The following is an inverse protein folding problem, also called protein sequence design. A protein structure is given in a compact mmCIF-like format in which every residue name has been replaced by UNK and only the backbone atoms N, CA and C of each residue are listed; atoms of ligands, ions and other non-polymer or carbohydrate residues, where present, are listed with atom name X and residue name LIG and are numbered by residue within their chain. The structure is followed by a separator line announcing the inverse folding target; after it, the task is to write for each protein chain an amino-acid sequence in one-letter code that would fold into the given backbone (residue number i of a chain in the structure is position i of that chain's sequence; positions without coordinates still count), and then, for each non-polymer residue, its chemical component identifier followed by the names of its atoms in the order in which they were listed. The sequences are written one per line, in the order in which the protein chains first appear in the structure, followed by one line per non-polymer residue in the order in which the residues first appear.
data_IF_340680850924
#
_entry.id   IF_340680850924
#
_cell.length_a   1.000
_cell.length_b   1.000
_cell.length_c   1.000
_cell.angle_alpha   90.00
_cell.angle_beta   90.00
_cell.angle_gamma   90.00
#
_symmetry.space_group_name_H-M   'P 1'
#
loop_
_entity.id
_entity.type
_entity.pdbx_description
1 polymer ?
#
# COMPACT_ATOMS: atom_id res chain seq x y z
N UNK A 1 37.07 -29.45 20.10
CA UNK A 1 35.76 -29.80 20.27
C UNK A 1 34.65 -29.28 19.61
N UNK A 2 34.25 -29.69 18.75
CA UNK A 2 32.97 -28.92 18.27
C UNK A 2 31.82 -29.03 19.17
N UNK A 3 31.05 -27.62 19.68
CA UNK A 3 29.95 -27.01 20.64
C UNK A 3 28.94 -28.18 19.91
N UNK A 4 28.09 -28.67 20.30
CA UNK A 4 26.72 -29.34 19.45
C UNK A 4 25.55 -27.91 19.94
N UNK A 5 25.89 -27.33 18.66
CA UNK A 5 24.79 -26.09 18.86
C UNK A 5 23.75 -27.11 19.22
N UNK A 6 22.86 -26.58 20.10
CA UNK A 6 21.13 -27.55 20.65
C UNK A 6 20.44 -27.39 19.62
N UNK A 7 20.02 -28.81 19.17
CA UNK A 7 18.78 -28.83 17.95
C UNK A 7 17.55 -28.53 18.64
N UNK A 8 17.45 -27.78 19.66
CA UNK A 8 16.37 -27.15 20.20
C UNK A 8 16.36 -25.44 19.97
N UNK A 9 16.98 -24.82 19.38
CA UNK A 9 17.08 -23.58 19.09
C UNK A 9 16.74 -22.71 17.74
N UNK A 10 16.79 -24.03 16.75
CA UNK A 10 16.24 -23.65 15.62
C UNK A 10 15.63 -24.77 14.94
N UNK A 11 14.57 -24.83 14.29
CA UNK A 11 13.50 -26.02 14.26
C UNK A 11 13.07 -26.99 15.45
N UNK A 12 13.61 -26.81 16.15
CA UNK A 12 12.97 -27.35 17.60
C UNK A 12 11.47 -26.92 17.89
N UNK A 13 10.82 -28.22 18.60
CA UNK A 13 9.32 -27.78 19.65
C UNK A 13 9.39 -26.24 20.37
N UNK A 14 10.01 -25.64 20.10
CA UNK A 14 9.77 -24.69 21.06
C UNK A 14 9.41 -23.66 19.81
N UNK A 15 9.96 -23.34 18.40
CA UNK A 15 9.96 -22.67 17.65
C UNK A 15 8.66 -23.04 16.55
N UNK A 16 8.23 -24.45 16.10
CA UNK A 16 6.90 -24.89 16.02
C UNK A 16 6.38 -24.08 16.59
N UNK A 17 6.04 -24.60 18.17
CA UNK A 17 5.28 -24.37 19.25
C UNK A 17 4.33 -22.99 19.20
N UNK A 18 5.49 -21.71 19.18
CA UNK A 18 5.40 -20.45 19.02
C UNK A 18 4.61 -20.00 17.26
N UNK A 19 5.09 -20.82 16.40
CA UNK A 19 4.53 -20.59 15.20
C UNK A 19 3.29 -20.89 14.92
N UNK A 20 2.71 -22.07 15.70
CA UNK A 20 1.78 -22.51 15.55
C UNK A 20 0.66 -21.40 16.56
N UNK A 21 1.01 -21.15 17.42
CA UNK A 21 0.10 -19.49 18.61
C UNK A 21 0.22 -18.40 17.51
N UNK A 22 1.34 -18.40 16.97
CA UNK A 22 0.91 -16.88 16.50
C UNK A 22 0.84 -16.55 14.88
N UNK A 23 1.17 -17.90 14.09
CA UNK A 23 0.84 -17.89 12.41
C UNK A 23 -1.00 -17.48 12.87
N UNK A 24 -1.69 -17.96 13.61
CA UNK A 24 -3.20 -17.47 13.37
C UNK A 24 -3.84 -16.20 13.65
N UNK A 25 -2.93 -15.70 14.95
CA UNK A 25 -2.75 -14.12 15.19
C UNK A 25 -2.29 -13.20 14.06
N UNK A 26 -1.33 -13.47 13.35
CA UNK A 26 -0.93 -12.59 12.15
C UNK A 26 -1.41 -12.27 10.95
N UNK A 27 -2.22 -14.22 10.84
CA UNK A 27 -3.62 -13.65 9.44
C UNK A 27 -4.83 -12.92 9.86
N UNK A 28 -4.84 -12.59 11.23
CA UNK A 28 -6.19 -12.54 11.63
C UNK A 28 -6.25 -11.24 11.74
N UNK A 29 -4.87 -10.60 11.99
CA UNK A 29 -4.01 -8.84 11.88
C UNK A 29 -4.43 -8.62 10.53
N UNK A 30 -3.35 -9.35 9.79
CA UNK A 30 -4.02 -9.18 8.41
C UNK A 30 -5.34 -8.92 7.99
N UNK A 31 -6.14 -9.76 8.24
CA UNK A 31 -7.60 -9.86 7.98
C UNK A 31 -7.98 -8.00 8.17
N UNK A 32 -8.01 -7.86 9.69
CA UNK A 32 -8.42 -7.03 10.51
C UNK A 32 -7.72 -5.29 9.92
N UNK A 33 -6.68 -5.89 9.18
CA UNK A 33 -5.94 -4.59 8.88
C UNK A 33 -6.46 -4.27 7.24
N UNK A 34 -6.89 -5.36 6.51
CA UNK A 34 -7.58 -5.05 5.31
C UNK A 34 -9.24 -4.25 5.15
N UNK A 35 -9.43 -5.17 6.60
CA UNK A 35 -10.98 -4.41 6.66
C UNK A 35 -10.55 -2.80 7.15
N UNK A 36 -9.67 -2.86 7.69
CA UNK A 36 -9.76 -1.12 8.42
C UNK A 36 -8.77 -0.21 6.98
N UNK A 37 -8.50 -0.45 6.49
CA UNK A 37 -8.25 0.11 5.38
C UNK A 37 -9.00 -0.46 4.34
N UNK A 38 -10.08 -0.94 4.18
CA UNK A 38 -10.54 -0.86 2.73
C UNK A 38 -12.15 -0.16 3.07
N UNK A 39 -12.01 -0.01 4.77
CA UNK A 39 -13.58 0.94 5.62
C UNK A 39 -12.83 2.56 5.11
N UNK A 40 -11.39 2.61 5.34
CA UNK A 40 -10.78 4.08 5.32
C UNK A 40 -10.94 4.69 3.90
N UNK A 41 -10.53 3.82 2.65
CA UNK A 41 -10.79 4.54 1.59
C UNK A 41 -12.62 4.71 1.20
N UNK A 42 -13.05 3.43 1.74
CA UNK A 42 -14.56 4.06 1.96
C UNK A 42 -15.27 5.32 1.86
N UNK A 43 -14.84 5.20 3.59
CA UNK A 43 -15.22 6.78 4.01
C UNK A 43 -14.75 7.72 4.16
N UNK A 44 -13.09 7.58 3.92
CA UNK A 44 -12.35 8.64 3.40
C UNK A 44 -12.58 9.36 2.22
N UNK A 45 -12.42 8.91 0.63
CA UNK A 45 -12.51 9.35 -0.41
C UNK A 45 -14.06 10.13 -0.67
N UNK A 46 -15.22 9.91 0.12
CA UNK A 46 -16.57 10.17 0.29
C UNK A 46 -16.80 11.35 0.91
N UNK A 47 -15.66 11.83 1.72
CA UNK A 47 -15.56 13.09 2.72
C UNK A 47 -14.73 13.95 2.29
N UNK A 48 -13.76 13.34 1.36
CA UNK A 48 -12.43 14.25 1.78
C UNK A 48 -12.67 15.66 0.06
N UNK A 49 -11.99 16.40 0.95
CA UNK A 49 -12.08 17.82 0.52
C UNK A 49 -11.16 18.06 -0.76
N UNK A 50 -10.47 17.19 -0.41
CA UNK A 50 -8.96 16.91 -1.79
C UNK A 50 -8.17 18.17 -1.91
N UNK A 51 -8.52 18.73 -0.56
CA UNK A 51 -7.00 19.69 -0.05
C UNK A 51 -5.74 19.34 -0.31
N UNK A 52 -4.79 19.87 -1.19
CA UNK A 52 -3.54 18.68 -0.88
C UNK A 52 -2.57 18.96 0.13
N UNK A 53 -2.52 18.02 0.68
CA UNK A 53 -1.92 17.50 1.85
C UNK A 53 -0.87 16.71 1.25
N UNK A 54 0.52 17.41 1.32
CA UNK A 54 1.83 17.20 0.88
C UNK A 54 1.92 16.58 -0.73
N UNK A 55 1.73 15.40 -1.35
CA UNK A 55 2.00 15.13 -2.74
C UNK A 55 0.30 14.11 -3.65
N UNK A 56 -0.55 14.02 -2.39
CA UNK A 56 -1.71 13.57 -2.00
C UNK A 56 -2.89 13.87 -1.72
N UNK A 57 -3.71 13.13 -1.12
CA UNK A 57 -4.40 13.56 -0.12
C UNK A 57 -4.13 13.02 1.11
N UNK A 58 -4.59 13.27 2.23
CA UNK A 58 -4.49 12.49 3.74
C UNK A 58 -4.54 11.10 3.79
N UNK A 59 -5.91 10.95 2.89
CA UNK A 59 -6.45 9.40 2.86
C UNK A 59 -5.83 8.74 2.12
N UNK A 60 -5.34 8.97 0.90
CA UNK A 60 -4.19 8.01 0.01
C UNK A 60 -2.95 7.50 1.00
N UNK A 61 -1.93 9.19 1.38
CA UNK A 61 -0.93 9.02 2.26
C UNK A 61 -1.30 7.56 3.12
N UNK A 62 -2.29 7.96 3.82
CA UNK A 62 -2.96 7.02 4.79
C UNK A 62 -2.92 5.72 4.61
N UNK A 63 -3.13 5.24 3.57
CA UNK A 63 -3.63 4.23 2.77
C UNK A 63 -1.95 3.52 2.65
N UNK A 64 -1.39 4.44 1.56
CA UNK A 64 -0.13 3.59 1.57
C UNK A 64 1.08 3.74 2.41
N UNK A 65 1.36 4.61 3.30
CA UNK A 65 1.99 3.68 4.62
C UNK A 65 1.07 2.60 5.44
N UNK A 66 0.75 2.46 5.50
CA UNK A 66 -0.26 1.52 6.40
C UNK A 66 0.53 0.17 5.43
N UNK A 67 -0.05 0.07 4.12
CA UNK A 67 0.84 -1.18 3.65
C UNK A 67 2.27 -1.50 3.32
N UNK A 68 2.80 -0.21 2.93
CA UNK A 68 4.45 -0.23 3.73
C UNK A 68 5.13 -0.74 4.70
N UNK A 69 3.93 -0.54 5.40
CA UNK A 69 4.39 -0.88 7.31
C UNK A 69 3.97 -2.46 7.14
N UNK A 70 2.73 -2.91 6.90
CA UNK A 70 2.31 -4.18 6.78
C UNK A 70 3.59 -4.91 6.43
N UNK A 71 3.97 -4.24 5.09
CA UNK A 71 5.08 -5.13 4.08
C UNK A 71 5.66 -5.71 5.06
N UNK A 72 7.13 -4.77 5.35
CA UNK A 72 7.94 -4.44 6.16
C UNK A 72 7.75 -5.51 7.95
N UNK A 73 6.46 -5.20 8.02
CA UNK A 73 6.12 -6.10 9.41
C UNK A 73 6.36 -7.07 8.95
N UNK A 74 5.68 -8.07 7.93
CA UNK A 74 5.57 -9.40 7.48
C UNK A 74 6.89 -9.84 7.30
N UNK A 75 8.00 -8.80 6.69
CA UNK A 75 9.24 -9.56 6.21
C UNK A 75 9.64 -9.54 7.27
N UNK A 76 9.93 -9.06 8.53
CA UNK A 76 10.47 -8.58 9.61
C UNK A 76 10.54 -9.81 10.41
N UNK A 77 9.32 -10.63 10.51
CA UNK A 77 8.77 -11.27 11.19
C UNK A 77 9.63 -12.77 11.15
N UNK A 78 10.67 -12.40 10.06
CA UNK A 78 11.41 -13.93 9.29
C UNK A 78 11.18 -15.33 9.64
N UNK A 79 9.76 -15.93 9.17
CA UNK A 79 9.52 -17.03 9.48
C UNK A 79 10.09 -17.78 9.59
N UNK A 80 10.14 -18.93 10.80
CA UNK A 80 11.21 -20.38 10.16
C UNK A 80 10.79 -21.51 9.16
N UNK A 81 9.39 -21.07 8.76
CA UNK A 81 8.60 -21.91 7.43
C UNK A 81 8.64 -21.25 6.15
N UNK A 82 9.40 -21.32 5.16
CA UNK A 82 9.52 -20.27 4.66
C UNK A 82 8.26 -20.42 3.62
N UNK A 83 7.30 -21.60 3.05
CA UNK A 83 6.28 -21.97 2.77
C UNK A 83 5.26 -20.55 3.35
N UNK A 84 4.59 -20.82 4.25
CA UNK A 84 3.95 -19.44 5.16
C UNK A 84 4.08 -18.10 5.24
N UNK A 85 5.73 -17.88 5.30
CA UNK A 85 6.18 -16.96 5.15
C UNK A 85 5.75 -16.15 3.54
N UNK A 86 6.16 -17.03 2.10
CA UNK A 86 5.50 -16.94 0.89
C UNK A 86 4.44 -17.06 1.00
N UNK A 87 3.32 -17.72 1.75
CA UNK A 87 2.10 -17.45 1.32
C UNK A 87 1.19 -16.04 2.16
N UNK A 88 1.93 -15.68 3.13
CA UNK A 88 1.65 -14.11 3.85
C UNK A 88 2.01 -13.42 2.80
N UNK A 89 3.39 -13.01 2.49
CA UNK A 89 3.75 -12.37 1.24
C UNK A 89 2.96 -12.18 -0.23
N UNK A 90 2.35 -13.32 -0.39
CA UNK A 90 1.52 -13.39 -1.50
C UNK A 90 0.05 -12.38 -1.02
N UNK A 91 -0.67 -12.72 -0.20
CA UNK A 91 -1.46 -12.90 0.28
C UNK A 91 -1.94 -11.21 0.22
N UNK A 92 -0.61 -10.49 0.81
CA UNK A 92 -0.13 -8.99 1.36
C UNK A 92 -0.42 -8.69 0.41
N UNK A 93 0.72 -8.86 -0.86
CA UNK A 93 0.60 -8.32 -1.84
C UNK A 93 -0.62 -8.70 -3.10
N UNK A 94 -1.39 -9.77 -2.94
CA UNK A 94 -2.83 -9.07 -3.47
C UNK A 94 -3.22 -8.02 -2.88
N UNK A 95 -3.77 -8.26 -1.21
CA UNK A 95 -4.42 -7.49 -0.18
C UNK A 95 -4.25 -6.02 -0.90
N UNK A 96 -2.48 -5.66 -1.15
CA UNK A 96 -1.96 -4.50 -1.37
C UNK A 96 -2.56 -4.17 -3.27
N UNK A 97 -2.36 -5.26 -3.74
CA UNK A 97 -3.16 -4.59 -5.22
C UNK A 97 -4.59 -4.35 -5.17
N UNK A 98 -5.31 -4.79 -4.65
CA UNK A 98 -7.07 -4.73 -4.54
C UNK A 98 -7.04 -3.67 -3.93
N UNK A 99 -6.50 -3.11 -2.81
CA UNK A 99 -6.77 -1.74 -1.96
C UNK A 99 -6.48 -0.41 -3.08
N UNK A 100 -4.77 -0.55 -3.59
CA UNK A 100 -4.50 0.15 -4.40
C UNK A 100 -5.22 0.32 -6.00
N UNK A 101 -5.78 -0.74 -5.80
CA UNK A 101 -7.42 -0.67 -7.44
C UNK A 101 -8.03 0.18 -6.76
N UNK A 102 -8.41 -0.27 -5.85
CA UNK A 102 -9.92 0.53 -5.24
C UNK A 102 -9.54 2.02 -4.71
N UNK A 103 -8.53 2.20 -4.05
CA UNK A 103 -8.19 4.09 -4.15
C UNK A 103 -8.59 4.33 -5.64
N UNK A 104 -7.58 3.76 -6.71
CA UNK A 104 -7.40 4.22 -8.27
C UNK A 104 -9.25 4.54 -8.48
N UNK A 105 -9.98 3.64 -8.45
CA UNK A 105 -11.35 2.91 -8.52
C UNK A 105 -12.01 4.68 -8.37
N UNK A 106 -11.87 4.89 -6.93
CA UNK A 106 -12.80 5.82 -6.48
C UNK A 106 -12.49 7.34 -6.62
N UNK A 107 -11.06 7.55 -6.84
CA UNK A 107 -10.29 8.91 -7.06
C UNK A 107 -10.59 8.88 -8.76
N UNK A 108 -10.69 7.90 -9.50
CA UNK A 108 -11.07 8.01 -11.14
C UNK A 108 -12.50 9.08 -10.78
N UNK A 109 -13.84 8.31 -10.22
CA UNK A 109 -15.21 8.57 -9.99
C UNK A 109 -15.14 9.95 -9.47
N UNK A 110 -14.27 10.25 -8.46
CA UNK A 110 -14.25 11.87 -8.17
C UNK A 110 -14.01 13.07 -9.03
N UNK A 111 -12.67 12.48 -9.62
CA UNK A 111 -12.07 13.36 -10.98
C UNK A 111 -13.50 13.52 -11.93
N UNK A 112 -13.51 12.38 -12.62
CA UNK A 112 -14.53 12.87 -13.65
C UNK A 112 -15.71 13.46 -13.21
N UNK A 113 -16.70 13.06 -11.92
CA UNK A 113 -17.18 14.26 -11.38
C UNK A 113 -17.33 15.66 -11.07
N UNK A 114 -15.58 16.05 -10.89
CA UNK A 114 -15.12 17.17 -10.83
C UNK A 114 -14.79 17.73 -11.66
N UNK A 115 -14.44 17.19 -12.77
CA UNK A 115 -14.07 17.34 -14.43
C UNK A 115 -15.59 18.25 -14.74
N UNK A 116 -16.47 17.53 -14.88
CA UNK A 116 -18.04 17.97 -15.29
C UNK A 116 -18.37 18.84 -14.98
N UNK A 117 -18.22 19.27 -13.47
CA UNK A 117 -18.54 20.66 -12.90
C UNK A 117 -17.59 21.70 -13.64
N UNK A 118 -16.35 21.47 -13.90
CA UNK A 118 -15.18 22.49 -14.29
C UNK A 118 -15.78 23.34 -15.66
N UNK A 119 -16.08 21.76 -16.73
CA UNK A 119 -16.13 21.79 -17.88
C UNK A 119 -17.12 22.75 -18.29
N UNK A 120 -18.06 23.27 -17.39
CA UNK A 120 -19.29 24.05 -17.48
C UNK A 120 -18.84 26.03 -16.85
N UNK A 121 -17.23 26.01 -16.74
CA UNK A 121 -16.79 27.36 -16.62
C UNK A 121 -16.05 27.80 -17.33
N UNK A 122 -15.64 29.12 -17.73
CA UNK A 122 -14.96 29.15 -18.73
C UNK A 122 -13.35 29.79 -18.62
N UNK A 123 -13.13 29.16 -17.36
CA UNK A 123 -11.96 29.74 -16.71
C UNK A 123 -10.79 28.25 -16.69
N UNK A 124 -9.85 28.69 -17.99
CA UNK A 124 -8.97 27.76 -18.20
C UNK A 124 -7.96 27.05 -17.25
N UNK A 125 -8.49 27.49 -15.69
CA UNK A 125 -7.61 27.12 -15.12
C UNK A 125 -7.84 25.83 -14.17
N UNK A 126 -6.74 24.69 -13.94
CA UNK A 126 -7.55 23.21 -13.59
C UNK A 126 -7.54 23.74 -11.60
N UNK A 127 -8.18 23.22 -11.12
CA UNK A 127 -8.77 23.87 -9.67
C UNK A 127 -7.52 22.91 -9.22
N UNK A 128 -7.16 23.09 -8.02
CA UNK A 128 -6.34 22.56 -7.17
C UNK A 128 -6.34 21.24 -6.88
N UNK A 129 -7.83 20.69 -6.11
CA UNK A 129 -8.29 19.30 -6.00
C UNK A 129 -8.19 18.38 -7.25
N UNK A 130 -8.04 18.87 -8.68
CA UNK A 130 -8.36 17.68 -9.37
C UNK A 130 -6.53 17.53 -9.82
N UNK A 131 -5.60 18.04 -9.57
CA UNK A 131 -3.88 18.20 -9.61
C UNK A 131 -3.66 17.27 -8.31
N UNK A 132 -4.80 17.37 -7.15
CA UNK A 132 -4.09 16.36 -6.27
C UNK A 132 -4.96 15.26 -6.22
N UNK A 133 -6.22 14.48 -6.96
CA UNK A 133 -6.73 13.50 -8.04
C UNK A 133 -5.54 12.97 -8.49
N UNK A 134 -5.06 13.79 -9.42
CA UNK A 134 -4.07 13.14 -10.61
C UNK A 134 -3.16 12.83 -9.74
N UNK A 135 -2.28 13.48 -8.90
CA UNK A 135 -0.93 13.24 -7.94
C UNK A 135 -1.45 11.79 -7.54
N UNK A 136 -2.62 11.59 -6.70
CA UNK A 136 -3.14 10.29 -6.01
C UNK A 136 -3.04 9.10 -7.04
N UNK A 137 -3.50 9.02 -8.74
CA UNK A 137 -3.48 8.15 -8.87
C UNK A 137 -1.80 7.66 -9.74
N UNK A 138 -0.99 9.31 -9.91
CA UNK A 138 0.40 8.43 -10.41
C UNK A 138 0.95 8.56 -8.64
N UNK A 139 0.67 8.21 -7.43
CA UNK A 139 1.21 7.64 -6.51
C UNK A 139 1.00 6.17 -6.45
N UNK A 140 -0.57 6.02 -7.35
CA UNK A 140 -0.90 4.77 -6.68
C UNK A 140 -0.23 3.86 -7.91
N UNK A 141 0.16 4.59 -9.07
CA UNK A 141 0.41 3.86 -10.59
C UNK A 141 1.76 3.21 -9.89
N UNK A 142 2.58 4.61 -8.88
CA UNK A 142 4.49 4.11 -8.42
C UNK A 142 3.84 2.57 -7.49
N UNK A 143 3.26 3.14 -6.68
CA UNK A 143 3.16 2.27 -5.50
C UNK A 143 2.58 0.51 -6.67
N UNK A 144 1.81 0.26 -7.46
CA UNK A 144 1.49 -0.93 -8.13
C UNK A 144 2.84 -1.45 -8.43
N UNK A 145 3.53 -0.18 -9.19
CA UNK A 145 5.03 -1.09 -10.02
C UNK A 145 5.75 -1.47 -8.86
N UNK A 146 5.92 -1.06 -7.45
CA UNK A 146 6.87 -1.43 -6.62
C UNK A 146 6.51 -2.77 -6.18
N UNK A 147 5.05 -3.38 -6.32
CA UNK A 147 4.27 -4.57 -6.20
C UNK A 147 4.81 -5.30 -6.99
N UNK A 148 4.83 -5.12 -8.09
CA UNK A 148 5.16 -5.97 -9.43
C UNK A 148 6.61 -6.23 -9.42
N UNK A 149 7.45 -5.24 -9.14
CA UNK A 149 8.74 -5.18 -8.68
C UNK A 149 10.11 -6.10 -8.12
N UNK A 150 8.45 -6.76 -7.24
CA UNK A 150 8.71 -7.81 -5.78
C UNK A 150 8.41 -9.08 -6.46
N UNK A 151 8.39 -9.37 -7.87
CA UNK A 151 7.87 -10.78 -8.32
C UNK A 151 9.35 -10.50 -9.41
N UNK A 152 10.12 -9.81 -9.40
CA UNK A 152 11.13 -9.80 -10.54
C UNK A 152 11.93 -8.88 -9.67
N UNK A 153 13.33 -9.51 -9.07
CA UNK A 153 14.04 -8.72 -8.46
C UNK A 153 14.97 -8.01 -9.18
N UNK A 154 14.06 -6.96 -9.51
CA UNK A 154 15.26 -5.67 -10.17
C UNK A 154 14.97 -4.49 -10.32
N UNK A 155 16.22 -4.17 -9.70
CA UNK A 155 16.28 -2.09 -9.40
C UNK A 155 15.65 -1.40 -10.12
N UNK A 156 14.55 -0.80 -9.97
CA UNK A 156 13.75 0.23 -11.34
C UNK A 156 14.81 1.52 -10.58
N UNK A 157 15.94 1.58 -11.55
CA UNK A 157 16.63 3.07 -11.28
C UNK A 157 15.82 4.58 -11.21
N UNK A 158 15.46 5.18 -10.34
CA UNK A 158 15.00 6.31 -10.14
C UNK A 158 15.10 7.27 -11.64
N UNK A 159 14.40 7.42 -12.56
CA UNK A 159 14.30 9.09 -13.36
C UNK A 159 13.14 9.68 -13.23
N UNK A 160 12.81 10.17 -12.03
CA UNK A 160 12.28 11.04 -11.61
C UNK A 160 12.63 12.09 -12.63
N UNK A 161 11.82 12.69 -13.68
CA UNK A 161 11.35 14.18 -14.07
C UNK A 161 10.63 14.93 -13.52
N UNK A 162 10.57 15.35 -12.41
CA UNK A 162 9.50 16.10 -11.34
C UNK A 162 9.13 17.15 -12.75
N UNK A 163 7.96 17.24 -12.96
CA UNK A 163 7.12 17.88 -13.84
C UNK A 163 7.24 19.12 -13.22
N UNK A 164 8.06 20.40 -12.74
CA UNK A 164 8.25 21.49 -12.10
C UNK A 164 7.24 22.36 -12.85
N UNK A 165 5.76 22.46 -12.68
CA UNK A 165 4.83 23.30 -13.13
C UNK A 165 4.93 24.56 -12.53
N UNK A 166 5.94 25.29 -13.09
CA UNK A 166 6.54 26.84 -12.55
C UNK A 166 5.54 27.72 -13.00
N UNK A 167 4.68 28.09 -11.74
CA UNK A 167 3.31 29.06 -11.59
C UNK A 167 4.35 30.28 -11.46
N UNK A 168 4.10 30.76 -13.27
CA UNK A 168 4.29 31.97 -13.56
C UNK A 168 3.28 32.76 -14.08
#
# INVERSE_FOLDING_TARGET
MLFPVSDNLCNGQFHRHLQDLYAPLVVRYVDLMESSIAQSIHRGFERESWEPVNNGSGTSEDLFWKLDALQTFIRDLHWPEEEFGKHLESRLKLMSSDMIESCVKRTRVAFEAKLQKSSRTTDLRVPQSICTMFNVMVDAKAQSAKLCAMELGQEVEDSFIPIVFNQS
#
